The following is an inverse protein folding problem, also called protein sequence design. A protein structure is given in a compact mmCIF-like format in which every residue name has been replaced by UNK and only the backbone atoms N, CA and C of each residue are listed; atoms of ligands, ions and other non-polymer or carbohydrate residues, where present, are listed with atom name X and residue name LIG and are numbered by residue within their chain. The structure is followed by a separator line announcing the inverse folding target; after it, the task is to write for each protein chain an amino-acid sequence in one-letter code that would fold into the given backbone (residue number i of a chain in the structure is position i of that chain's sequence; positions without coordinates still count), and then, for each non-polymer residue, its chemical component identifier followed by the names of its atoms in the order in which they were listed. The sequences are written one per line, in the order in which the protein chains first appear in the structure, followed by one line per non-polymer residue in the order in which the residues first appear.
data_IF_670269135168
#
_entry.id   IF_670269135168
#
_cell.length_a   1.000
_cell.length_b   1.000
_cell.length_c   1.000
_cell.angle_alpha   90.00
_cell.angle_beta   90.00
_cell.angle_gamma   90.00
#
_symmetry.space_group_name_H-M   'P 1'
#
loop_
_entity.id
_entity.type
_entity.pdbx_description
1 polymer ?
#
# COMPACT_ATOMS: atom_id res chain seq x y z
N UNK A 1 14.33 -22.43 -6.67
CA UNK A 1 13.92 -21.46 -7.64
C UNK A 1 12.91 -20.81 -7.11
N UNK A 2 13.11 -20.03 -6.00
CA UNK A 2 11.57 -19.09 -5.80
C UNK A 2 10.82 -18.84 -6.63
N UNK A 3 10.00 -19.14 -7.22
CA UNK A 3 8.73 -18.28 -8.13
C UNK A 3 8.39 -16.91 -7.51
N UNK A 4 9.21 -16.14 -8.07
CA UNK A 4 8.95 -14.54 -7.77
C UNK A 4 7.44 -14.24 -8.61
N UNK A 5 6.70 -13.70 -7.42
CA UNK A 5 5.59 -13.42 -7.77
C UNK A 5 5.40 -12.18 -8.46
N UNK A 6 4.16 -12.07 -9.20
CA UNK A 6 4.08 -10.73 -10.01
C UNK A 6 3.61 -9.77 -9.62
N UNK A 7 3.25 -10.00 -8.73
CA UNK A 7 2.66 -8.30 -7.72
C UNK A 7 3.60 -8.29 -6.49
N UNK A 8 4.78 -7.19 -6.50
CA UNK A 8 5.38 -7.06 -5.23
C UNK A 8 5.22 -7.23 -3.90
N UNK A 9 3.94 -7.34 -3.76
CA UNK A 9 3.12 -7.17 -1.86
C UNK A 9 3.48 -8.73 -1.65
N UNK A 10 3.11 -9.38 -2.58
CA UNK A 10 3.57 -11.02 -2.15
C UNK A 10 4.31 -11.68 -2.20
N UNK A 11 5.70 -10.99 -2.92
CA UNK A 11 6.84 -11.18 -1.97
C UNK A 11 7.62 -10.57 -1.00
N UNK A 12 6.50 -9.73 -0.27
CA UNK A 12 7.15 -9.58 1.10
C UNK A 12 6.53 -10.56 2.00
N UNK A 13 7.40 -10.32 3.05
CA UNK A 13 6.95 -10.92 4.71
C UNK A 13 6.81 -10.42 5.69
N UNK A 14 5.10 -10.05 5.48
CA UNK A 14 4.07 -9.79 5.71
C UNK A 14 4.55 -9.99 8.06
N UNK A 15 5.02 -11.20 8.05
CA UNK A 15 4.99 -11.16 9.59
C UNK A 15 6.32 -10.50 10.25
N UNK A 16 7.78 -10.38 9.35
CA UNK A 16 9.05 -9.51 9.66
C UNK A 16 8.71 -7.82 9.47
N UNK A 17 7.77 -7.15 8.76
CA UNK A 17 7.22 -6.03 8.78
C UNK A 17 6.95 -5.38 10.39
N UNK A 18 6.76 -3.81 10.90
CA UNK A 18 6.74 -3.36 11.95
C UNK A 18 6.08 -1.95 11.55
N UNK A 19 4.46 -2.45 11.71
CA UNK A 19 3.79 -1.11 11.65
C UNK A 19 3.61 -0.60 12.82
N UNK A 20 3.55 1.27 12.42
CA UNK A 20 3.14 1.54 11.02
C UNK A 20 4.24 2.03 10.28
N UNK A 21 4.19 2.34 9.21
CA UNK A 21 5.66 2.47 7.98
C UNK A 21 5.45 3.42 7.29
N UNK A 22 6.88 3.70 6.38
CA UNK A 22 6.37 4.11 5.09
C UNK A 22 7.13 3.28 3.72
N UNK A 23 6.64 2.73 2.76
CA UNK A 23 8.00 1.60 2.05
C UNK A 23 7.94 1.86 0.78
N UNK A 24 8.99 2.08 0.33
CA UNK A 24 9.20 2.39 -1.52
C UNK A 24 8.65 0.39 -1.89
N UNK A 25 7.69 0.67 -2.57
CA UNK A 25 7.07 -0.95 -2.81
C UNK A 25 7.75 -1.13 -4.21
N UNK A 26 7.72 -0.19 -5.14
CA UNK A 26 8.27 -0.39 -6.30
C UNK A 26 8.53 0.79 -7.19
N UNK A 27 9.68 0.49 -7.98
CA UNK A 27 9.96 1.81 -9.08
C UNK A 27 9.58 1.68 -10.12
N UNK A 28 9.25 2.14 -11.24
CA UNK A 28 8.78 1.68 -12.38
C UNK A 28 9.46 2.52 -13.29
N UNK A 29 10.33 2.59 -14.29
CA UNK A 29 10.42 3.42 -15.40
C UNK A 29 9.86 3.17 -16.74
N UNK A 30 9.15 4.18 -17.06
CA UNK A 30 7.70 4.55 -18.48
C UNK A 30 9.04 4.43 -19.53
N UNK A 31 8.07 3.95 -20.58
CA UNK A 31 9.09 3.79 -21.52
C UNK A 31 10.02 5.01 -22.67
N UNK A 32 9.09 6.09 -21.82
CA UNK A 32 9.38 7.51 -22.19
C UNK A 32 10.50 8.07 -21.13
N UNK A 33 11.19 7.38 -19.92
CA UNK A 33 12.18 8.15 -19.10
C UNK A 33 11.34 8.54 -17.67
N UNK A 34 9.53 8.55 -18.16
CA UNK A 34 9.07 8.82 -16.73
C UNK A 34 9.41 7.80 -15.61
N UNK A 35 9.42 7.93 -14.36
CA UNK A 35 9.62 7.47 -13.26
C UNK A 35 8.30 7.17 -12.04
N UNK A 36 7.42 6.06 -11.94
CA UNK A 36 6.62 6.02 -10.93
C UNK A 36 6.97 5.10 -9.95
N UNK A 37 6.88 6.07 -8.60
CA UNK A 37 7.78 5.35 -7.75
C UNK A 37 6.64 5.20 -6.64
N UNK A 38 6.09 3.79 -6.34
CA UNK A 38 5.06 3.28 -5.15
C UNK A 38 5.17 2.89 -4.28
N UNK A 39 4.45 4.11 -3.54
CA UNK A 39 4.99 3.50 -2.04
C UNK A 39 3.79 2.76 -0.94
N UNK A 40 4.00 2.08 -0.19
CA UNK A 40 3.10 0.87 0.91
C UNK A 40 3.12 1.73 2.34
N UNK A 41 2.04 2.69 2.33
CA UNK A 41 1.64 3.27 3.83
C UNK A 41 0.71 2.73 4.10
N UNK A 42 1.62 2.00 4.92
CA UNK A 42 1.17 0.59 6.59
C UNK A 42 0.52 1.19 7.33
N UNK A 43 -0.52 1.79 8.17
CA UNK A 43 -0.93 2.21 9.40
C UNK A 43 -1.16 1.01 10.64
N UNK A 44 -1.75 -0.49 9.96
CA UNK A 44 -2.05 -0.87 10.50
C UNK A 44 -0.97 -2.40 10.72
N UNK A 45 -0.95 -3.37 12.04
CA UNK A 45 -0.02 -4.51 11.95
C UNK A 45 -0.89 -5.21 10.95
N UNK A 46 0.04 -6.22 10.22
CA UNK A 46 -0.59 -7.15 9.29
C UNK A 46 -1.57 -8.05 10.78
N UNK A 47 -2.39 -8.89 10.13
CA UNK A 47 -2.62 -10.10 10.60
C UNK A 47 -3.21 -10.03 12.14
N UNK A 48 -2.83 -8.59 12.85
CA UNK A 48 -2.89 -8.11 14.13
C UNK A 48 -3.76 -7.14 14.04
N UNK A 49 -3.72 -6.14 14.06
CA UNK A 49 -5.31 -5.22 13.59
C UNK A 49 -5.36 -4.85 11.84
N UNK A 50 -6.85 -4.16 12.50
CA UNK A 50 -7.32 -3.24 10.90
C UNK A 50 -8.13 -2.12 11.29
N UNK A 51 -8.70 -1.36 10.30
CA UNK A 51 -9.55 -0.31 10.60
C UNK A 51 -10.77 -0.57 10.20
N UNK A 52 -11.37 -0.11 10.21
CA UNK A 52 -13.01 -0.19 9.97
C UNK A 52 -13.21 0.46 8.85
N UNK A 53 -13.99 -0.34 8.23
CA UNK A 53 -14.66 0.08 6.60
C UNK A 53 -14.70 1.27 6.36
N UNK A 54 -15.20 1.95 7.15
CA UNK A 54 -15.90 3.67 7.25
C UNK A 54 -14.47 4.80 7.54
N UNK A 55 -14.05 4.33 8.40
CA UNK A 55 -12.96 4.86 9.06
C UNK A 55 -11.37 5.22 7.92
N UNK A 56 -11.55 3.66 6.80
CA UNK A 56 -10.24 3.34 6.05
C UNK A 56 -10.84 4.21 4.81
N UNK A 57 -12.19 4.27 4.35
CA UNK A 57 -12.98 4.94 3.26
C UNK A 57 -12.78 6.68 3.70
N UNK A 58 -13.12 6.94 4.55
CA UNK A 58 -12.69 8.46 5.10
C UNK A 58 -11.52 9.11 5.35
N UNK A 59 -10.25 8.21 5.60
CA UNK A 59 -9.13 8.83 5.48
C UNK A 59 -8.16 8.44 4.02
N UNK A 60 -9.00 7.54 3.08
CA UNK A 60 -8.93 7.86 1.78
C UNK A 60 -8.96 8.97 0.78
N UNK A 61 -10.42 9.10 1.39
CA UNK A 61 -10.80 11.13 0.76
C UNK A 61 -10.10 11.82 1.57
N UNK A 62 -10.05 12.12 2.64
CA UNK A 62 -9.00 12.88 3.09
C UNK A 62 -7.57 13.39 2.48
N UNK A 63 -6.58 11.85 2.51
CA UNK A 63 -5.76 12.12 1.82
C UNK A 63 -5.51 11.93 0.32
N UNK A 64 -6.50 11.34 -0.25
CA UNK A 64 -6.42 12.38 -2.03
C UNK A 64 -6.86 13.12 -2.27
N UNK A 65 -7.65 14.20 -0.95
CA UNK A 65 -7.80 16.12 -1.20
C UNK A 65 -6.64 16.16 -0.94
N UNK A 66 -5.99 16.19 0.42
CA UNK A 66 -5.29 17.00 0.98
C UNK A 66 -4.11 16.57 0.08
N UNK A 67 -3.42 15.48 0.04
CA UNK A 67 -1.70 15.33 -0.77
C UNK A 67 -1.63 16.14 -1.72
N UNK A 68 -2.49 16.24 -2.67
CA UNK A 68 -2.81 17.08 -3.78
C UNK A 68 -2.48 18.82 -3.50
N UNK A 69 -2.46 19.27 -2.18
CA UNK A 69 -2.14 20.48 -1.84
C UNK A 69 -0.89 20.53 -1.57
N UNK A 70 -0.32 19.01 -1.55
CA UNK A 70 1.02 19.10 -1.17
C UNK A 70 1.73 19.30 -2.42
N UNK A 71 1.68 18.07 -3.42
CA UNK A 71 2.48 17.64 -4.36
C UNK A 71 1.49 17.12 -5.18
N UNK A 72 1.71 18.16 -6.73
CA UNK A 72 1.05 18.00 -8.25
C UNK A 72 1.23 16.47 -8.91
N UNK A 73 2.92 16.08 -8.17
CA UNK A 73 3.11 14.83 -8.26
C UNK A 73 2.54 13.46 -7.63
N UNK A 74 1.33 13.37 -6.99
CA UNK A 74 0.44 12.20 -6.72
C UNK A 74 -0.41 12.00 -8.00
N UNK A 75 -0.01 10.80 -8.21
CA UNK A 75 -0.90 9.92 -9.00
C UNK A 75 -2.51 9.36 -8.79
N UNK A 76 -2.24 8.66 -7.72
CA UNK A 76 -3.17 7.95 -6.92
C UNK A 76 -3.09 8.02 -5.21
N UNK A 77 -4.01 7.95 -4.57
CA UNK A 77 -4.18 7.43 -3.28
C UNK A 77 -5.58 6.34 -3.10
N UNK A 78 -5.05 4.97 -3.03
CA UNK A 78 -6.19 4.02 -3.07
C UNK A 78 -5.46 3.25 -1.52
N UNK A 79 -6.70 2.50 -1.10
CA UNK A 79 -6.91 1.81 -0.06
C UNK A 79 -6.44 0.57 -0.16
N UNK A 80 -5.79 -0.08 0.32
CA UNK A 80 -5.82 -1.57 0.09
C UNK A 80 -6.88 -2.40 0.60
N UNK A 81 -7.54 -3.25 -0.02
CA UNK A 81 -8.69 -4.38 0.70
C UNK A 81 -7.86 -5.35 0.75
N UNK A 82 -7.64 -5.16 2.18
CA UNK A 82 -6.68 -6.40 3.13
C UNK A 82 -7.59 -7.12 4.29
N UNK A 83 -9.05 -7.33 3.71
CA UNK A 83 -10.40 -7.57 4.91
C UNK A 83 -9.64 -9.21 5.46
N UNK A 84 -9.25 -9.33 6.96
CA UNK A 84 -8.71 -10.48 6.94
C UNK A 84 -9.13 -11.69 6.30
N UNK A 85 -8.40 -12.61 5.70
CA UNK A 85 -8.11 -13.35 5.60
C UNK A 85 -8.11 -14.86 6.17
N UNK A 86 -9.19 -14.73 6.90
CA UNK A 86 -9.19 -15.98 7.65
C UNK A 86 -8.89 -17.43 6.64
N UNK A 87 -8.22 -17.76 6.34
CA UNK A 87 -8.26 -19.28 5.64
C UNK A 87 -8.39 -20.28 7.06
N UNK A 88 -9.47 -20.68 7.10
CA UNK A 88 -9.98 -21.68 7.83
C UNK A 88 -8.76 -22.75 7.61
N UNK A 89 -8.69 -23.61 7.70
CA UNK A 89 -8.24 -25.34 7.51
C UNK A 89 -9.05 -25.90 6.90
#
# INVERSE_FOLDING_TARGET
MSDKMNVESFNLDHTKVKAPYVRLADVKTGRHGDTIHKYDLRICQPNKAHMEMPALHSLEHLMAELSRNHSEQVVDISRWAARRASMSR
#
